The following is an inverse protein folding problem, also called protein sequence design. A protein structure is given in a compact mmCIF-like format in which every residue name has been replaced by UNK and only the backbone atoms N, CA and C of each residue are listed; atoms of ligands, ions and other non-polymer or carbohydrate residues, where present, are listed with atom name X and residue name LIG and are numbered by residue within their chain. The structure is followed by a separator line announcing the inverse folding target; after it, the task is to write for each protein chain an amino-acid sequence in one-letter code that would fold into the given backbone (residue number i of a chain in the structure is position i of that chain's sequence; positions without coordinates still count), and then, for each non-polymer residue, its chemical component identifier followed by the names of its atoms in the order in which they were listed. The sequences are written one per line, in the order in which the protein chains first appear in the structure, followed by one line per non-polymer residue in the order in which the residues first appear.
data_IF_333836663577
#
_entry.id   IF_333836663577
#
_cell.length_a   1.000
_cell.length_b   1.000
_cell.length_c   1.000
_cell.angle_alpha   90.00
_cell.angle_beta   90.00
_cell.angle_gamma   90.00
#
_symmetry.space_group_name_H-M   'P 1'
#
loop_
_entity.id
_entity.type
_entity.pdbx_description
1 polymer ?
#
# COMPACT_ATOMS: atom_id res chain seq x y z
N UNK A 1 45.22 0.23 10.16
CA UNK A 1 43.91 1.33 9.47
C UNK A 1 42.82 1.03 9.32
N UNK A 2 42.14 0.91 10.85
CA UNK A 2 40.95 0.08 10.05
C UNK A 2 39.46 0.70 9.47
N UNK A 3 39.11 0.57 8.49
CA UNK A 3 38.18 0.62 7.44
C UNK A 3 36.55 1.00 8.49
N UNK A 4 36.49 2.16 8.77
CA UNK A 4 35.11 2.18 9.29
C UNK A 4 33.97 2.03 8.35
N UNK A 5 32.97 0.77 8.32
CA UNK A 5 31.70 0.23 8.15
C UNK A 5 31.01 1.62 8.01
N UNK A 6 30.49 1.97 7.59
CA UNK A 6 29.05 2.89 7.19
C UNK A 6 28.10 2.71 8.31
N UNK A 7 27.56 2.97 9.50
CA UNK A 7 26.89 2.66 10.41
C UNK A 7 25.42 3.10 9.53
N UNK A 8 25.00 1.97 9.77
CA UNK A 8 23.28 2.16 8.88
C UNK A 8 22.77 3.40 9.78
N UNK A 9 22.34 4.12 9.29
CA UNK A 9 21.27 5.78 9.47
C UNK A 9 20.40 5.09 10.16
N UNK A 10 19.34 5.70 11.53
CA UNK A 10 18.65 4.95 11.96
C UNK A 10 17.75 5.58 10.93
N UNK A 11 17.07 4.70 10.55
CA UNK A 11 15.82 5.31 9.91
C UNK A 11 14.68 6.44 10.88
N UNK A 12 14.53 7.64 10.33
CA UNK A 12 14.03 8.42 11.05
C UNK A 12 12.49 7.63 10.83
N UNK A 13 12.12 7.77 12.24
CA UNK A 13 10.47 7.93 12.56
C UNK A 13 9.74 8.93 11.48
N UNK A 14 9.36 7.54 10.42
CA UNK A 14 8.39 8.30 9.42
C UNK A 14 6.85 8.33 10.19
N UNK A 15 6.47 9.87 10.97
CA UNK A 15 5.35 10.12 11.25
C UNK A 15 4.50 10.33 10.41
N UNK A 16 4.09 9.48 9.58
CA UNK A 16 2.68 9.61 9.15
C UNK A 16 0.98 8.93 9.99
N UNK A 17 0.75 10.00 10.30
CA UNK A 17 -0.60 9.95 11.40
C UNK A 17 -1.55 7.89 10.51
N UNK A 18 -1.60 7.23 11.40
CA UNK A 18 -1.76 5.85 11.36
C UNK A 18 -3.19 5.95 11.35
N UNK A 19 -3.81 7.16 12.04
CA UNK A 19 -5.49 6.98 11.66
C UNK A 19 -6.05 7.52 10.25
N UNK A 20 -5.11 8.37 9.06
CA UNK A 20 -5.73 8.20 8.24
C UNK A 20 -5.79 7.07 7.38
N UNK A 21 -6.60 6.78 6.35
CA UNK A 21 -6.33 5.53 5.45
C UNK A 21 -5.16 5.92 4.23
N UNK A 22 -4.59 4.79 4.53
CA UNK A 22 -3.69 4.34 3.61
C UNK A 22 -4.47 3.32 2.17
N UNK A 23 -3.89 3.37 1.64
CA UNK A 23 -4.30 2.99 -0.25
C UNK A 23 -2.98 2.39 -0.51
N UNK A 24 -3.21 1.46 -1.52
CA UNK A 24 -1.76 0.69 -2.18
C UNK A 24 -2.27 1.31 -3.81
N UNK A 25 -0.87 2.27 -4.41
CA UNK A 25 -0.76 2.62 -5.75
C UNK A 25 0.34 1.87 -6.39
N UNK A 26 -0.13 0.49 -6.98
CA UNK A 26 0.55 -0.24 -8.14
C UNK A 26 1.29 0.85 -8.93
N UNK A 27 2.40 0.35 -9.13
CA UNK A 27 3.20 1.10 -10.70
C UNK A 27 3.47 -0.01 -11.34
N UNK A 28 4.01 0.58 -12.63
CA UNK A 28 4.48 -0.80 -13.76
C UNK A 28 5.48 -1.72 -13.39
N UNK A 29 6.45 -1.48 -12.49
CA UNK A 29 7.30 -2.38 -11.40
C UNK A 29 6.73 -2.13 -10.64
N UNK A 30 6.81 -3.45 -9.98
CA UNK A 30 6.18 -3.31 -8.61
C UNK A 30 6.61 -3.09 -7.39
N UNK A 31 8.06 -3.29 -7.36
CA UNK A 31 8.98 -2.54 -6.09
C UNK A 31 9.02 -1.09 -6.20
N UNK A 32 8.61 0.01 -7.65
CA UNK A 32 8.41 1.21 -7.28
C UNK A 32 6.82 1.88 -7.33
N UNK A 33 5.83 0.36 -6.55
CA UNK A 33 4.81 0.77 -5.88
C UNK A 33 4.84 1.94 -4.95
N UNK A 34 3.89 2.21 -4.47
CA UNK A 34 3.69 3.58 -3.11
C UNK A 34 2.70 2.98 -2.36
N UNK A 35 2.51 3.48 -1.14
CA UNK A 35 1.61 3.79 0.07
C UNK A 35 1.31 5.06 0.43
N UNK A 36 -0.19 5.46 0.00
CA UNK A 36 -0.66 6.82 -0.30
C UNK A 36 -1.65 6.73 0.85
N UNK A 37 -1.47 7.79 1.97
CA UNK A 37 -2.30 8.25 3.21
C UNK A 37 -3.11 9.37 2.71
N UNK A 38 -4.30 9.63 3.29
CA UNK A 38 -5.29 10.51 2.74
C UNK A 38 -6.43 10.94 3.57
N UNK A 39 -7.26 12.01 3.35
CA UNK A 39 -8.24 12.03 4.34
C UNK A 39 -9.69 11.98 4.11
N UNK A 40 -10.60 11.36 4.55
CA UNK A 40 -12.00 10.85 3.89
C UNK A 40 -12.36 12.53 3.78
N UNK A 41 -12.17 13.45 4.84
CA UNK A 41 -12.90 14.48 4.65
C UNK A 41 -12.32 15.59 3.95
N UNK A 42 -11.22 15.21 3.24
CA UNK A 42 -10.09 16.34 2.15
C UNK A 42 -9.54 17.34 3.48
N UNK A 43 -9.63 17.11 4.51
CA UNK A 43 -8.91 17.97 5.27
C UNK A 43 -7.28 18.19 4.86
N UNK A 44 -6.75 19.16 5.16
CA UNK A 44 -5.00 19.48 5.46
C UNK A 44 -4.48 18.62 5.88
N UNK A 45 -3.24 17.42 5.02
CA UNK A 45 -2.55 16.69 5.56
C UNK A 45 -1.09 17.27 6.69
N UNK A 46 -0.98 16.95 7.55
CA UNK A 46 0.40 17.29 8.52
C UNK A 46 1.43 17.38 7.62
N UNK A 47 2.32 17.87 7.76
CA UNK A 47 3.52 18.28 6.82
C UNK A 47 4.38 16.54 6.95
N UNK A 48 4.88 16.25 6.16
CA UNK A 48 5.30 14.65 6.17
C UNK A 48 6.77 14.79 6.71
N UNK A 49 7.66 13.87 6.50
CA UNK A 49 8.92 13.68 6.52
C UNK A 49 9.64 13.78 5.26
N UNK A 50 10.47 15.04 4.87
CA UNK A 50 10.33 15.41 3.43
C UNK A 50 11.75 14.41 2.96
N UNK A 51 12.03 13.76 3.45
CA UNK A 51 12.94 12.65 3.45
C UNK A 51 12.48 11.35 2.79
N UNK A 52 11.26 10.62 3.15
CA UNK A 52 10.63 9.40 2.91
C UNK A 52 8.95 10.00 2.33
N UNK A 53 8.79 11.61 2.85
CA UNK A 53 7.04 11.14 2.16
C UNK A 53 7.01 12.25 1.08
N UNK A 54 6.16 12.20 0.07
CA UNK A 54 6.25 13.26 -1.04
C UNK A 54 4.85 13.04 -0.70
N UNK A 55 4.57 15.06 -0.79
CA UNK A 55 3.37 15.67 -0.78
C UNK A 55 2.85 15.15 -2.56
N UNK A 56 1.69 14.88 -2.51
CA UNK A 56 0.95 14.14 -3.89
C UNK A 56 -0.93 14.39 -3.83
N UNK A 57 -1.54 14.75 -4.49
CA UNK A 57 -2.45 14.92 -5.43
C UNK A 57 -3.37 13.38 -5.57
N UNK A 58 -4.30 12.84 -4.95
CA UNK A 58 -5.19 11.58 -5.06
C UNK A 58 -6.35 12.03 -5.60
N UNK A 59 -6.53 10.67 -6.78
CA UNK A 59 -8.06 10.82 -7.10
C UNK A 59 -8.75 9.64 -6.63
N UNK A 60 -9.84 9.86 -5.79
CA UNK A 60 -10.85 8.78 -4.85
C UNK A 60 -12.03 8.42 -5.19
N UNK A 61 -12.61 7.73 -5.30
CA UNK A 61 -13.77 7.68 -5.83
C UNK A 61 -14.54 7.66 -4.37
N UNK A 62 -15.70 8.66 -4.07
CA UNK A 62 -16.26 8.65 -2.95
C UNK A 62 -17.83 8.40 -3.16
N UNK A 63 -18.78 8.60 -2.25
CA UNK A 63 -20.45 9.00 -2.25
C UNK A 63 -20.34 10.10 -2.50
N UNK A 64 -21.56 10.17 -3.25
CA UNK A 64 -22.33 11.34 -3.90
C UNK A 64 -23.70 11.36 -4.04
N UNK A 65 -24.55 11.73 -2.91
CA UNK A 65 -25.49 11.37 -2.75
C UNK A 65 -26.24 10.25 -2.76
N UNK A 66 -27.60 10.08 -2.66
CA UNK A 66 -28.12 8.28 -1.96
C UNK A 66 -27.51 7.51 -2.54
N UNK A 67 -27.23 7.84 -4.21
CA UNK A 67 -27.02 6.50 -5.14
C UNK A 67 -26.14 6.84 -5.78
N UNK A 68 -25.70 7.81 -5.68
CA UNK A 68 -24.08 8.25 -6.49
C UNK A 68 -23.10 7.89 -5.93
N UNK A 69 -21.52 8.26 -7.29
CA UNK A 69 -20.45 7.83 -6.80
C UNK A 69 -19.69 9.14 -8.05
N UNK A 70 -18.96 10.12 -7.25
CA UNK A 70 -18.26 10.59 -8.31
C UNK A 70 -16.32 10.47 -7.74
N UNK A 71 -15.49 10.84 -8.60
CA UNK A 71 -14.33 10.86 -8.69
C UNK A 71 -13.91 12.58 -7.37
N UNK A 72 -13.59 12.66 -6.82
CA UNK A 72 -12.67 13.27 -5.57
C UNK A 72 -11.46 13.75 -5.90
N UNK A 73 -10.15 14.48 -5.83
CA UNK A 73 -8.86 14.81 -5.80
C UNK A 73 -8.74 15.50 -4.56
N UNK A 74 -7.81 14.87 -3.59
CA UNK A 74 -7.50 15.06 -2.36
C UNK A 74 -6.53 15.24 -2.02
N UNK A 75 -5.57 15.82 -1.42
CA UNK A 75 -4.46 15.92 -0.66
C UNK A 75 -3.92 14.31 -0.37
N UNK A 76 -2.95 13.82 -0.39
CA UNK A 76 -2.62 12.73 0.07
C UNK A 76 -0.78 13.00 0.78
N UNK A 77 -0.46 12.37 1.36
CA UNK A 77 1.22 11.49 1.66
C UNK A 77 1.76 10.30 0.87
N UNK A 78 2.05 10.33 0.43
CA UNK A 78 2.69 8.79 -0.59
C UNK A 78 4.22 8.86 0.08
N UNK A 79 4.83 7.30 0.36
CA UNK A 79 5.92 6.63 0.53
C UNK A 79 6.04 5.77 -0.10
N UNK A 80 7.45 5.11 -0.60
CA UNK A 80 7.85 4.13 -1.16
C UNK A 80 7.42 2.82 0.53
N UNK A 81 7.24 2.41 -0.81
CA UNK A 81 7.31 0.47 0.05
C UNK A 81 8.07 0.30 1.09
N UNK A 82 9.33 0.39 1.24
CA UNK A 82 10.84 0.69 2.41
C UNK A 82 10.29 1.42 3.34
N UNK A 83 10.05 2.27 3.21
CA UNK A 83 9.67 3.17 4.30
C UNK A 83 8.13 3.31 4.69
N UNK A 84 6.86 2.90 4.25
CA UNK A 84 5.50 2.42 4.65
C UNK A 84 5.58 1.09 5.22
N UNK A 85 6.35 0.11 5.17
CA UNK A 85 6.34 -1.46 5.75
C UNK A 85 6.28 -1.56 7.12
N UNK A 86 7.74 -0.70 7.68
CA UNK A 86 7.61 -0.67 8.97
C UNK A 86 6.73 0.08 9.95
N UNK A 87 5.86 0.87 9.40
CA UNK A 87 4.65 1.68 9.93
C UNK A 87 3.60 0.80 9.68
N UNK A 88 3.23 0.18 8.84
CA UNK A 88 1.86 -0.59 8.72
C UNK A 88 1.88 -1.89 9.54
N UNK A 89 3.30 -2.82 9.48
CA UNK A 89 3.30 -3.86 10.34
C UNK A 89 2.56 -3.11 11.97
N UNK A 90 3.23 -2.20 12.21
CA UNK A 90 3.44 -1.26 13.72
C UNK A 90 1.43 -1.27 13.64
N UNK A 91 1.18 -0.64 12.99
CA UNK A 91 -0.33 0.33 12.50
C UNK A 91 -1.37 -1.07 12.97
N UNK A 92 -1.27 -2.17 12.22
CA UNK A 92 -2.29 -3.60 11.71
C UNK A 92 -2.68 -3.68 13.89
N UNK A 93 -2.43 -3.47 14.51
CA UNK A 93 -2.31 -3.57 16.28
C UNK A 93 -2.79 -2.37 16.71
N UNK A 94 -2.57 -1.36 16.23
CA UNK A 94 -2.75 0.20 16.54
C UNK A 94 -4.20 0.31 16.92
N UNK A 95 -5.11 0.90 18.06
CA UNK A 95 -6.33 0.69 17.91
C UNK A 95 -6.45 2.23 17.65
N UNK A 96 -5.67 2.93 17.47
CA UNK A 96 -5.74 4.61 16.60
C UNK A 96 -5.76 4.32 15.23
N UNK A 97 -5.20 3.58 14.75
CA UNK A 97 -5.31 2.70 13.14
C UNK A 97 -6.89 2.97 12.40
N UNK A 98 -6.57 3.81 11.14
CA UNK A 98 -8.41 3.34 10.26
C UNK A 98 -7.84 2.26 9.93
N UNK A 99 -8.94 1.54 10.38
CA UNK A 99 -9.26 0.01 9.42
C UNK A 99 -8.88 -0.47 7.78
N UNK A 100 -8.81 0.57 7.24
CA UNK A 100 -7.74 0.39 6.33
C UNK A 100 -6.35 0.33 5.86
N UNK A 101 -6.03 1.38 6.80
CA UNK A 101 -4.46 0.80 7.41
C UNK A 101 -3.88 -0.16 7.83
N UNK A 102 -5.22 -0.71 9.25
CA UNK A 102 -4.21 -2.06 9.78
C UNK A 102 -4.81 -2.86 8.78
N UNK A 103 -5.34 -2.63 7.66
CA UNK A 103 -6.14 -4.18 6.63
C UNK A 103 -4.44 -3.92 5.60
N UNK A 104 -3.66 -2.94 5.36
CA UNK A 104 -2.45 -2.58 4.94
C UNK A 104 -1.25 -3.16 5.66
N UNK A 105 -1.56 -3.28 7.11
CA UNK A 105 -0.53 -3.88 8.27
C UNK A 105 -0.68 -5.45 8.13
N UNK A 106 -1.65 -5.63 7.92
CA UNK A 106 -2.09 -7.49 7.99
C UNK A 106 -1.25 -7.95 6.32
N UNK A 107 -1.97 -6.77 5.36
CA UNK A 107 -0.94 -7.70 4.11
C UNK A 107 0.70 -7.54 4.05
N UNK A 108 0.85 -6.44 4.80
CA UNK A 108 2.75 -6.44 4.51
C UNK A 108 3.14 -7.30 5.75
N UNK A 109 2.68 -7.97 6.95
CA UNK A 109 3.05 -8.67 7.24
C UNK A 109 3.16 -10.28 6.35
N UNK A 110 1.83 -10.43 6.33
CA UNK A 110 1.59 -11.65 5.24
C UNK A 110 2.97 -11.81 4.09
N UNK A 111 2.79 -10.65 3.39
CA UNK A 111 4.38 -10.61 2.04
C UNK A 111 5.64 -10.64 2.98
N UNK A 112 5.85 -10.13 3.84
CA UNK A 112 6.91 -10.33 4.54
C UNK A 112 7.37 -11.37 5.13
N UNK A 113 6.33 -12.28 5.28
CA UNK A 113 6.03 -13.91 5.69
C UNK A 113 6.18 -14.58 4.79
N UNK A 114 6.09 -14.52 3.51
CA UNK A 114 6.23 -14.95 2.31
C UNK A 114 7.22 -15.06 2.24
N UNK A 115 8.34 -13.99 1.74
CA UNK A 115 9.39 -13.32 1.66
C UNK A 115 10.78 -14.08 2.30
N UNK A 116 10.14 -13.86 3.46
CA UNK A 116 10.96 -14.38 4.86
C UNK A 116 11.20 -16.37 4.45
N UNK A 117 10.04 -17.14 3.83
CA UNK A 117 9.95 -18.22 3.99
C UNK A 117 10.26 -19.03 2.24
N UNK A 118 10.88 -18.17 1.61
CA UNK A 118 11.83 -17.97 0.49
C UNK A 118 10.33 -18.21 -0.64
N UNK A 119 9.40 -17.61 -0.44
CA UNK A 119 8.31 -17.89 -1.67
C UNK A 119 8.60 -16.75 -2.81
N UNK A 120 9.20 -16.55 -2.99
CA UNK A 120 9.83 -15.29 -4.48
C UNK A 120 9.42 -16.52 -5.78
N UNK A 121 8.87 -15.81 -7.02
CA UNK A 121 9.18 -16.08 -8.18
C UNK A 121 9.37 -15.09 -9.13
N UNK A 122 10.68 -15.41 -9.59
CA UNK A 122 11.49 -14.45 -10.83
C UNK A 122 10.72 -14.63 -12.01
N UNK A 123 10.08 -13.49 -12.67
CA UNK A 123 9.70 -13.02 -14.28
C UNK A 123 9.84 -11.97 -14.19
N UNK A 124 8.64 -11.57 -15.38
CA UNK A 124 8.90 -10.44 -16.47
C UNK A 124 7.39 -9.86 -16.15
N UNK A 125 7.35 -8.69 -15.95
CA UNK A 125 6.43 -7.45 -16.13
C UNK A 125 5.48 -7.59 -17.20
N UNK A 126 4.59 -7.33 -17.53
CA UNK A 126 3.19 -7.59 -18.68
C UNK A 126 4.49 -6.52 -19.72
N UNK A 127 5.46 -5.47 -19.15
CA UNK A 127 6.09 -4.54 -20.12
C UNK A 127 7.45 -5.29 -20.11
N UNK A 128 7.59 -6.15 -19.87
CA UNK A 128 9.00 -7.14 -20.41
C UNK A 128 10.65 -6.75 -19.20
N UNK A 129 10.32 -6.38 -18.15
CA UNK A 129 11.11 -5.65 -17.25
C UNK A 129 11.11 -7.21 -16.06
N UNK A 130 12.28 -7.19 -15.67
CA UNK A 130 12.34 -8.51 -14.15
C UNK A 130 11.98 -7.85 -13.10
N UNK A 131 10.72 -8.53 -12.52
CA UNK A 131 10.55 -8.78 -11.42
C UNK A 131 10.07 -10.10 -10.31
N UNK A 132 10.29 -9.99 -9.37
CA UNK A 132 10.06 -10.88 -8.27
C UNK A 132 8.34 -10.71 -7.76
N UNK A 133 8.03 -11.67 -7.87
CA UNK A 133 6.55 -12.21 -7.57
C UNK A 133 6.30 -12.93 -6.19
N UNK A 134 5.27 -12.77 -5.19
CA UNK A 134 5.24 -13.18 -4.12
C UNK A 134 4.65 -14.94 -4.62
N UNK A 135 5.09 -16.20 -4.44
CA UNK A 135 4.67 -17.69 -4.32
C UNK A 135 5.78 -18.83 -4.41
N UNK A 136 5.18 -19.87 -4.84
CA UNK A 136 4.13 -20.15 -5.27
C UNK A 136 3.49 -20.13 -3.70
N UNK A 137 2.07 -19.59 -3.60
CA UNK A 137 1.25 -19.30 -2.40
C UNK A 137 0.14 -20.89 -2.11
N UNK A 138 0.27 -21.33 -0.79
CA UNK A 138 -0.07 -22.41 -0.40
C UNK A 138 -1.67 -21.74 -0.22
N UNK A 139 -2.58 -22.93 0.24
CA UNK A 139 -4.15 -22.63 0.61
C UNK A 139 -4.40 -21.97 1.43
N UNK A 140 -3.29 -21.62 2.11
CA UNK A 140 -3.61 -20.84 3.67
C UNK A 140 -2.99 -19.85 3.09
N UNK A 141 -2.01 -19.38 2.11
CA UNK A 141 -1.66 -18.04 2.31
C UNK A 141 -2.75 -17.08 1.23
N UNK A 142 -3.50 -18.54 0.20
CA UNK A 142 -4.71 -17.78 -0.49
C UNK A 142 -5.59 -17.65 0.40
N UNK A 143 -6.29 -18.28 1.77
CA UNK A 143 -6.78 -17.80 2.13
C UNK A 143 -6.59 -16.58 3.23
N UNK A 144 -5.73 -16.28 3.67
CA UNK A 144 -4.95 -15.15 4.04
C UNK A 144 -5.66 -13.94 3.47
N UNK A 145 -4.61 -13.81 2.06
CA UNK A 145 -5.12 -12.79 0.56
C UNK A 145 -6.45 -12.50 1.39
N UNK A 146 -7.34 -13.52 0.85
CA UNK A 146 -8.77 -13.28 0.38
C UNK A 146 -9.49 -12.34 1.83
N UNK A 147 -9.39 -12.93 3.05
CA UNK A 147 -9.53 -12.62 4.19
C UNK A 147 -8.88 -11.24 4.40
N UNK A 148 -8.25 -10.81 3.86
CA UNK A 148 -7.86 -9.45 4.03
C UNK A 148 -8.43 -8.45 3.22
N UNK A 149 -8.43 -8.70 1.80
CA UNK A 149 -9.12 -8.14 0.35
C UNK A 149 -10.60 -8.36 1.32
N UNK A 150 -11.07 -8.95 1.73
CA UNK A 150 -13.00 -8.83 1.95
C UNK A 150 -12.84 -7.96 3.42
N UNK A 151 -11.74 -7.99 4.27
CA UNK A 151 -11.94 -6.84 5.49
C UNK A 151 -11.34 -5.48 4.86
N UNK A 152 -11.17 -5.62 3.88
CA UNK A 152 -10.00 -3.95 2.97
C UNK A 152 -11.66 -3.19 3.07
N UNK A 153 -11.66 -1.75 3.55
CA UNK A 153 -12.64 -1.20 3.28
C UNK A 153 -12.33 -0.54 2.22
N UNK A 154 -13.71 0.66 1.90
CA UNK A 154 -13.60 1.10 0.74
C UNK A 154 -12.26 2.38 0.30
N UNK A 155 -11.67 2.22 1.54
CA UNK A 155 -10.46 3.89 1.79
C UNK A 155 -9.62 3.45 1.13
N UNK A 156 -9.59 1.93 1.50
CA UNK A 156 -8.63 0.77 1.23
C UNK A 156 -8.31 0.85 -0.53
N UNK A 157 -9.30 0.84 -1.11
CA UNK A 157 -8.85 0.67 -2.57
C UNK A 157 -10.22 1.95 -3.10
N UNK A 158 -10.02 3.03 -3.03
CA UNK A 158 -10.82 4.08 -3.22
C UNK A 158 -10.06 4.66 -4.72
N UNK A 159 -8.99 4.51 -5.25
CA UNK A 159 -8.39 4.93 -6.36
C UNK A 159 -9.00 4.11 -7.42
N UNK A 160 -9.75 4.97 -8.54
CA UNK A 160 -10.01 4.51 -9.57
C UNK A 160 -9.62 3.91 -10.90
N UNK A 161 -9.88 2.93 -11.33
CA UNK A 161 -8.59 2.25 -12.48
C UNK A 161 -8.87 3.64 -13.69
N UNK A 162 -7.59 3.71 -14.22
CA UNK A 162 -7.37 4.68 -15.23
C UNK A 162 -8.36 3.93 -16.32
N UNK A 163 -8.86 5.32 -16.89
CA UNK A 163 -9.80 5.17 -18.91
C UNK A 163 -10.88 5.51 -18.51
N UNK A 164 -11.35 6.07 -20.01
CA UNK A 164 -12.63 6.34 -20.09
C UNK A 164 -13.97 5.76 -19.08
N UNK A 165 -15.10 6.61 -19.71
CA UNK A 165 -16.00 5.74 -18.78
C UNK A 165 -16.57 5.66 -17.75
N UNK A 166 -17.13 4.56 -17.35
CA UNK A 166 -18.01 3.96 -16.01
C UNK A 166 -16.90 3.99 -15.03
N UNK A 167 -16.81 4.96 -13.37
CA UNK A 167 -16.17 4.40 -12.66
C UNK A 167 -15.61 3.11 -12.40
N UNK A 168 -14.63 2.80 -12.61
CA UNK A 168 -14.28 1.31 -11.87
C UNK A 168 -13.34 1.55 -10.42
N UNK A 169 -13.54 0.30 -9.24
CA UNK A 169 -12.49 0.25 -8.96
C UNK A 169 -11.62 -0.97 -8.77
N UNK A 170 -10.32 -0.89 -8.18
CA UNK A 170 -9.80 -2.31 -8.31
C UNK A 170 -10.56 -3.40 -7.63
N UNK A 171 -10.79 -4.44 -8.17
CA UNK A 171 -10.65 -5.46 -7.23
C UNK A 171 -10.04 -5.75 -5.94
N UNK A 172 -10.10 -5.68 -4.44
CA UNK A 172 -9.40 -5.92 -3.48
C UNK A 172 -8.94 -7.05 -3.72
N UNK A 173 -9.01 -8.41 -4.27
CA UNK A 173 -8.41 -9.42 -3.79
C UNK A 173 -6.73 -9.15 -4.89
N UNK A 174 -7.15 -8.67 -6.38
CA UNK A 174 -6.40 -8.48 -7.21
C UNK A 174 -5.46 -7.70 -6.71
N UNK A 175 -5.96 -6.23 -5.89
CA UNK A 175 -5.09 -5.51 -5.79
C UNK A 175 -3.99 -5.72 -4.29
N UNK A 176 -4.49 -6.23 -3.42
CA UNK A 176 -3.93 -7.05 -2.06
C UNK A 176 -3.21 -7.80 -3.17
N UNK A 177 -2.96 -8.51 -4.12
CA UNK A 177 -2.28 -9.55 -4.85
C UNK A 177 -1.08 -8.97 -5.41
N UNK A 178 -1.17 -7.58 -5.98
CA UNK A 178 -0.27 -6.33 -6.57
C UNK A 178 0.64 -5.86 -5.32
N UNK A 179 0.09 -5.88 -3.90
CA UNK A 179 1.00 -5.57 -3.06
C UNK A 179 1.74 -6.32 -2.68
N UNK A 180 1.22 -7.92 -2.26
CA UNK A 180 2.05 -8.83 -2.25
C UNK A 180 3.30 -9.44 -2.83
N UNK A 181 3.22 -8.86 -4.33
CA UNK A 181 3.82 -8.86 -5.24
C UNK A 181 5.16 -8.01 -5.29
N UNK A 182 4.83 -6.70 -5.49
CA UNK A 182 5.14 -5.42 -4.94
C UNK A 182 6.19 -5.43 -3.81
N UNK A 183 5.72 -6.03 -2.61
CA UNK A 183 6.83 -6.38 -1.27
C UNK A 183 7.65 -6.95 -1.70
N UNK A 184 7.54 -8.04 -2.30
CA UNK A 184 8.55 -9.52 -3.22
C UNK A 184 9.48 -8.85 -4.19
N UNK A 185 9.67 -7.85 -4.48
CA UNK A 185 10.28 -7.58 -5.48
C UNK A 185 11.45 -6.50 -5.23
#
# INVERSE_FOLDING_TARGET
MGKTAPTAERAGDVTVPVRLPAVFLPAPLPREGRIAFWDPEGEPLPAGDPEHTAAAELTVVRRHGAAGVRRRTTPALTLPLDAALPLLVRARHDPAAHPATACWGAAALHALRLTARGRLLPGLTATGHDAWRAGPLDPDDVGHLRAVAAALPHEGHAVPLPGPGRIRLPEPEALVRAFLDAVAD
#
